data_IF_055355778502
#
_entry.id   IF_055355778502
#
_cell.length_a   1.000
_cell.length_b   1.000
_cell.length_c   1.000
_cell.angle_alpha   90.00
_cell.angle_beta   90.00
_cell.angle_gamma   90.00
#
_symmetry.space_group_name_H-M   'P 1'
#
loop_
_entity.id
_entity.type
_entity.pdbx_description
1 polymer ?
#
# COMPACT_ATOMS: atom_id res chain seq x y z
N UNK A 1 -25.43 23.26 9.76
CA UNK A 1 -25.93 23.42 8.08
C UNK A 1 -24.51 24.72 7.76
N UNK A 2 -23.76 24.42 6.73
CA UNK A 2 -23.16 25.22 6.16
C UNK A 2 -23.98 26.17 5.50
N UNK A 3 -24.01 27.82 5.91
CA UNK A 3 -23.84 28.48 5.12
C UNK A 3 -23.12 28.51 3.90
N UNK A 4 -23.91 27.94 2.70
CA UNK A 4 -22.80 28.19 0.94
C UNK A 4 -21.99 26.25 0.98
N UNK A 5 -21.99 26.40 -0.38
CA UNK A 5 -21.14 25.23 -0.33
C UNK A 5 -19.42 25.88 -0.31
N UNK A 6 -19.02 25.35 0.68
CA UNK A 6 -17.30 24.99 1.01
C UNK A 6 -16.52 24.54 0.04
N UNK A 7 -15.35 24.64 -0.03
CA UNK A 7 -14.84 23.51 -0.97
C UNK A 7 -13.07 23.30 -0.68
N UNK A 8 -13.25 22.40 -0.90
CA UNK A 8 -12.09 21.44 -0.18
C UNK A 8 -11.63 20.93 -1.51
N UNK A 9 -9.73 21.30 -1.12
CA UNK A 9 -8.31 20.39 -1.93
C UNK A 9 -8.05 19.41 -1.09
N UNK A 10 -8.55 18.21 -1.56
CA UNK A 10 -7.51 16.68 -0.82
C UNK A 10 -6.65 15.95 -1.84
N UNK A 11 -5.76 15.93 -1.08
CA UNK A 11 -4.51 15.45 -1.49
C UNK A 11 -4.07 13.99 -0.91
N UNK A 12 -3.72 13.20 -0.94
CA UNK A 12 -3.32 11.68 -0.28
C UNK A 12 -1.61 11.37 -0.71
N UNK A 13 -0.92 11.17 0.23
CA UNK A 13 0.38 10.86 -0.11
C UNK A 13 0.32 9.66 1.24
N UNK A 14 1.17 8.32 0.15
CA UNK A 14 1.74 7.62 0.41
C UNK A 14 0.79 5.77 0.25
N UNK A 15 0.67 4.99 1.03
CA UNK A 15 -0.15 3.58 0.84
C UNK A 15 -1.31 3.80 0.01
N UNK A 16 -1.40 2.19 0.08
CA UNK A 16 -2.99 2.02 -0.63
C UNK A 16 -4.17 1.81 0.70
N UNK A 17 -3.57 2.08 2.05
CA UNK A 17 -4.17 2.49 2.75
C UNK A 17 -4.60 3.80 3.41
N UNK A 18 -4.13 4.75 3.15
CA UNK A 18 -4.30 6.15 3.13
C UNK A 18 -4.93 6.59 1.57
N UNK A 19 -4.82 5.78 0.62
CA UNK A 19 -5.91 6.24 -0.43
C UNK A 19 -6.93 5.77 -0.29
N UNK A 20 -7.46 4.88 0.78
CA UNK A 20 -8.62 4.07 0.84
C UNK A 20 -9.48 5.35 1.85
N UNK A 21 -8.10 5.72 2.56
CA UNK A 21 -9.23 6.48 4.05
C UNK A 21 -9.22 7.97 3.07
N UNK A 22 -8.61 8.74 2.08
CA UNK A 22 -9.02 9.23 1.42
C UNK A 22 -9.96 9.50 1.10
N UNK A 23 -10.59 8.52 -0.04
CA UNK A 23 -11.62 8.15 -0.65
C UNK A 23 -12.81 8.31 0.66
N UNK A 24 -12.81 7.83 1.31
CA UNK A 24 -13.68 7.78 3.06
C UNK A 24 -13.59 9.40 3.57
N UNK A 25 -12.33 9.83 3.69
CA UNK A 25 -13.15 11.53 3.59
C UNK A 25 -13.35 12.65 2.36
N UNK A 26 -12.78 11.89 1.61
CA UNK A 26 -13.66 13.02 0.01
C UNK A 26 -15.18 12.07 0.21
N UNK A 27 -15.74 11.39 0.66
CA UNK A 27 -17.01 10.87 0.46
C UNK A 27 -17.82 11.69 1.82
N UNK A 28 -17.26 11.54 3.42
CA UNK A 28 -18.07 11.94 4.43
C UNK A 28 -17.90 14.10 4.11
N UNK A 29 -16.89 14.11 3.22
CA UNK A 29 -16.97 15.66 2.97
C UNK A 29 -18.33 16.10 1.84
N UNK A 30 -18.58 15.08 0.95
CA UNK A 30 -19.05 15.21 -0.21
C UNK A 30 -20.89 15.13 0.40
N UNK A 31 -21.14 14.27 1.72
CA UNK A 31 -22.08 13.98 2.27
C UNK A 31 -22.53 14.65 3.02
N UNK A 32 -21.62 16.04 3.75
CA UNK A 32 -21.86 16.73 4.67
C UNK A 32 -21.66 18.41 3.77
N UNK A 33 -22.03 18.18 2.14
CA UNK A 33 -22.15 19.32 1.59
C UNK A 33 -21.20 20.45 0.89
N UNK A 34 -19.70 19.48 1.58
CA UNK A 34 -18.41 20.53 0.69
C UNK A 34 -18.20 20.01 -0.68
N UNK A 35 -17.42 21.15 -1.25
CA UNK A 35 -17.26 20.56 -3.30
C UNK A 35 -16.10 19.94 -3.51
N UNK A 36 -15.45 19.05 -3.37
CA UNK A 36 -14.33 18.59 -3.86
C UNK A 36 -13.55 19.59 -5.16
N UNK A 37 -12.32 19.96 -5.05
CA UNK A 37 -11.97 21.17 -6.05
C UNK A 37 -10.32 20.21 -6.58
N UNK A 38 -9.76 20.33 -7.90
CA UNK A 38 -8.95 19.50 -8.29
C UNK A 38 -7.41 20.95 -7.85
N UNK A 39 -7.65 22.28 -8.24
CA UNK A 39 -6.89 23.06 -7.54
C UNK A 39 -6.61 23.86 -6.27
N UNK A 40 -5.43 23.49 -5.45
CA UNK A 40 -5.44 24.24 -4.22
C UNK A 40 -5.89 25.51 -4.27
N UNK A 41 -5.93 26.53 -5.14
CA UNK A 41 -5.76 27.93 -5.34
C UNK A 41 -7.40 27.90 -4.95
N UNK A 42 -8.36 27.35 -5.59
CA UNK A 42 -10.11 26.85 -5.65
C UNK A 42 -10.22 27.06 -4.31
N UNK A 43 -9.77 26.47 -3.80
CA UNK A 43 -10.10 25.92 -2.64
C UNK A 43 -10.37 26.91 -1.06
N UNK A 44 -11.04 26.56 -0.16
CA UNK A 44 -10.72 27.28 1.37
C UNK A 44 -10.23 26.42 2.10
N UNK A 45 -10.33 25.28 2.17
CA UNK A 45 -9.81 23.88 3.08
C UNK A 45 -9.09 23.02 2.53
N UNK A 46 -7.65 23.27 3.00
CA UNK A 46 -7.14 22.27 2.56
C UNK A 46 -6.58 21.14 2.94
N UNK A 47 -6.78 19.75 2.54
CA UNK A 47 -6.64 18.72 3.53
C UNK A 47 -5.58 17.69 2.97
N UNK A 48 -4.89 17.60 3.63
CA UNK A 48 -3.43 16.91 3.02
C UNK A 48 -3.58 15.13 4.14
N UNK A 49 -3.90 14.36 3.78
CA UNK A 49 -3.40 13.03 4.20
C UNK A 49 -2.42 12.52 3.64
N UNK A 50 -1.55 12.34 5.02
CA UNK A 50 0.16 12.29 4.77
C UNK A 50 0.74 10.76 5.59
N UNK A 51 1.81 10.54 5.19
CA UNK A 51 2.97 9.43 5.40
C UNK A 51 3.65 10.44 5.98
N UNK A 52 4.28 9.29 6.96
CA UNK A 52 5.85 9.18 7.60
C UNK A 52 6.62 7.97 7.88
N UNK A 53 6.20 6.81 6.86
CA UNK A 53 7.10 6.01 6.74
C UNK A 53 8.79 5.77 6.50
N UNK A 54 8.65 6.60 5.47
CA UNK A 54 10.07 7.22 5.18
C UNK A 54 10.56 8.60 5.01
N UNK A 55 11.86 8.67 5.62
CA UNK A 55 12.23 10.00 5.67
C UNK A 55 12.23 11.19 4.90
N UNK A 56 12.54 10.77 3.38
CA UNK A 56 12.42 11.27 1.96
C UNK A 56 10.93 11.57 2.18
N UNK A 57 9.77 10.49 1.98
CA UNK A 57 8.50 10.78 2.16
C UNK A 57 7.45 12.02 3.03
N UNK A 58 8.26 11.86 4.09
CA UNK A 58 8.25 12.87 5.39
C UNK A 58 8.48 14.31 5.17
N UNK A 59 10.09 14.51 4.56
CA UNK A 59 10.53 15.94 4.43
C UNK A 59 9.87 16.71 3.13
N UNK A 60 9.72 15.82 2.01
CA UNK A 60 8.61 16.70 0.87
C UNK A 60 7.76 16.85 1.34
N UNK A 61 6.61 16.18 2.40
CA UNK A 61 5.59 16.25 2.89
C UNK A 61 5.48 17.93 3.79
N UNK A 62 6.18 17.78 4.36
CA UNK A 62 6.45 18.77 5.66
C UNK A 62 6.93 20.10 4.39
N UNK A 63 7.63 20.06 3.44
CA UNK A 63 8.08 21.04 2.34
C UNK A 63 6.96 21.44 1.50
N UNK A 64 5.94 20.56 1.67
CA UNK A 64 4.45 20.94 0.77
C UNK A 64 3.79 21.49 1.54
N UNK A 65 3.56 21.21 2.65
CA UNK A 65 2.72 21.85 4.21
C UNK A 65 3.25 22.96 4.50
N UNK A 66 4.37 23.27 4.18
CA UNK A 66 5.04 25.02 4.54
C UNK A 66 4.98 25.80 3.24
N UNK A 67 4.63 25.54 2.67
CA UNK A 67 4.25 26.14 1.06
C UNK A 67 2.69 26.55 0.76
N UNK A 68 2.09 25.62 1.78
CA UNK A 68 0.39 25.67 1.81
C UNK A 68 0.30 27.89 1.59
N UNK A 69 -1.11 27.98 0.92
CA UNK A 69 -1.22 29.22 0.95
C UNK A 69 -1.84 29.37 2.23
N UNK A 70 -0.83 31.12 2.86
CA UNK A 70 -1.48 31.24 4.10
C UNK A 70 -2.98 31.81 4.40
N UNK A 71 -3.86 32.00 3.61
CA UNK A 71 -5.30 32.65 3.24
C UNK A 71 -6.16 31.31 3.29
N UNK A 72 -5.96 30.30 2.91
CA UNK A 72 -6.45 28.92 3.52
C UNK A 72 -6.09 28.06 4.78
N UNK A 73 -6.88 27.30 5.15
CA UNK A 73 -7.53 27.12 6.82
C UNK A 73 -6.56 25.58 6.15
N UNK A 74 -5.67 24.81 6.61
CA UNK A 74 -4.73 23.80 6.25
C UNK A 74 -5.14 22.52 7.57
N UNK A 75 -5.09 21.43 6.79
CA UNK A 75 -5.84 20.37 7.89
C UNK A 75 -4.65 19.41 7.67
N UNK A 76 -4.34 18.45 8.56
CA UNK A 76 -2.97 17.68 8.31
C UNK A 76 -3.75 16.37 8.75
N UNK A 77 -4.10 15.21 8.02
CA UNK A 77 -4.29 13.90 8.39
C UNK A 77 -3.34 12.75 7.97
N UNK A 78 -3.73 11.61 8.81
CA UNK A 78 -2.62 10.49 8.20
C UNK A 78 -1.78 10.01 9.12
N UNK A 79 -0.42 9.58 8.45
CA UNK A 79 0.44 8.60 9.72
C UNK A 79 1.69 9.84 10.19
N UNK A 80 1.82 11.03 9.62
CA UNK A 80 2.19 11.77 9.79
C UNK A 80 2.45 12.53 11.43
N UNK A 81 1.10 12.98 11.27
CA UNK A 81 0.64 13.74 12.58
C UNK A 81 0.90 12.90 14.23
N UNK A 82 0.32 11.70 13.69
CA UNK A 82 0.52 10.01 15.22
C UNK A 82 2.45 10.00 15.26
N UNK A 83 2.87 9.97 14.21
CA UNK A 83 4.54 9.53 14.06
C UNK A 83 5.45 10.48 14.71
N UNK A 84 5.02 11.59 14.17
CA UNK A 84 6.18 12.66 14.43
C UNK A 84 5.28 14.19 14.47
N UNK A 85 4.36 13.92 15.47
CA UNK A 85 3.43 15.23 15.73
C UNK A 85 4.38 16.67 15.99
N UNK A 86 5.70 16.51 17.20
CA UNK A 86 6.35 17.70 17.72
C UNK A 86 7.12 17.87 16.13
N UNK A 87 7.75 17.31 15.26
CA UNK A 87 8.06 18.14 13.90
C UNK A 87 7.13 18.65 13.29
N UNK A 88 5.98 18.21 13.05
CA UNK A 88 4.78 18.83 12.43
C UNK A 88 4.19 20.32 13.20
N UNK A 89 4.15 20.22 14.25
CA UNK A 89 3.70 21.63 15.10
C UNK A 89 5.16 22.05 14.75
N UNK A 90 6.17 21.95 15.03
CA UNK A 90 7.42 23.16 15.14
C UNK A 90 7.70 23.71 13.17
N UNK A 91 7.23 23.02 12.91
CA UNK A 91 7.86 23.10 11.06
C UNK A 91 6.57 24.06 10.36
N UNK A 92 5.40 23.55 10.63
CA UNK A 92 4.34 23.92 9.99
C UNK A 92 3.42 24.73 10.62
N UNK A 93 2.49 25.72 10.10
CA UNK A 93 1.26 26.40 10.93
C UNK A 93 0.42 25.82 9.81
N UNK A 94 -0.73 25.28 10.89
CA UNK A 94 -1.78 24.51 10.37
C UNK A 94 -3.28 24.44 11.57
N UNK A 95 -4.07 24.68 10.67
CA UNK A 95 -5.47 25.19 11.48
C UNK A 95 -6.38 23.49 12.30
N UNK A 96 -5.80 22.33 11.51
CA UNK A 96 -6.53 21.14 12.34
C UNK A 96 -5.86 20.03 11.88
N UNK A 97 -5.66 18.83 12.70
CA UNK A 97 -4.95 17.74 12.91
C UNK A 97 -5.98 16.71 12.96
N UNK A 98 -5.72 15.64 12.46
CA UNK A 98 -6.25 14.20 12.67
C UNK A 98 -5.19 13.13 12.67
N UNK A 99 -5.55 12.31 12.85
CA UNK A 99 -5.31 10.71 12.86
C UNK A 99 -5.27 10.27 11.33
N UNK A 100 -4.97 9.10 10.93
CA UNK A 100 -4.85 8.27 9.79
C UNK A 100 -6.31 8.09 9.18
N UNK A 101 -7.17 7.83 10.08
CA UNK A 101 -8.77 7.09 9.55
C UNK A 101 -9.52 8.00 10.32
N UNK A 102 -9.66 9.47 10.13
CA UNK A 102 -10.92 10.40 10.97
C UNK A 102 -12.74 9.49 10.33
N UNK A 103 -12.65 9.34 9.08
CA UNK A 103 -14.07 8.46 8.61
C UNK A 103 -14.89 10.17 9.00
N UNK A 104 -16.08 10.33 9.60
CA UNK A 104 -17.20 11.35 9.25
C UNK A 104 -16.40 12.35 10.58
N UNK A 105 -15.40 11.85 11.17
CA UNK A 105 -14.76 13.15 12.27
C UNK A 105 -14.51 14.58 11.36
N UNK A 106 -13.62 13.88 10.12
CA UNK A 106 -13.20 15.07 9.50
C UNK A 106 -14.32 16.35 9.14
N UNK A 107 -15.57 15.78 9.03
CA UNK A 107 -16.50 17.19 8.96
C UNK A 107 -16.61 18.05 10.10
N UNK A 108 -16.76 17.54 11.48
CA UNK A 108 -16.54 18.03 12.86
C UNK A 108 -15.40 18.95 12.46
N UNK A 109 -14.36 18.24 11.99
CA UNK A 109 -12.68 19.37 12.68
C UNK A 109 -13.13 20.26 11.31
N UNK A 110 -13.56 20.64 10.19
CA UNK A 110 -13.28 21.41 9.14
C UNK A 110 -14.51 22.14 9.93
N UNK A 111 -15.33 21.82 10.57
CA UNK A 111 -16.40 22.80 11.37
C UNK A 111 -15.83 23.48 12.45
N UNK A 112 -14.85 23.16 12.93
CA UNK A 112 -14.26 23.84 14.52
C UNK A 112 -13.34 24.77 13.78
N UNK A 113 -12.75 24.52 12.70
CA UNK A 113 -11.65 25.36 12.15
C UNK A 113 -12.50 26.54 11.28
N UNK A 114 -13.78 25.86 10.84
CA UNK A 114 -14.59 27.18 9.85
C UNK A 114 -14.67 28.06 10.74
N UNK A 115 -14.88 27.85 12.35
CA UNK A 115 -15.59 28.77 13.50
C UNK A 115 -13.96 29.72 14.12
N UNK A 116 -12.75 29.27 13.67
CA UNK A 116 -11.36 30.18 13.75
C UNK A 116 -10.85 29.07 14.92
N UNK A 117 -11.01 28.00 14.74
CA UNK A 117 -10.93 27.14 16.20
C UNK A 117 -9.14 26.20 15.93
N UNK A 118 -7.92 26.42 16.10
CA UNK A 118 -7.36 25.14 16.15
C UNK A 118 -7.64 23.65 16.80
N UNK A 119 -7.53 22.95 15.94
CA UNK A 119 -8.05 21.67 16.44
C UNK A 119 -7.18 20.56 16.34
N UNK A 120 -6.59 19.85 17.17
CA UNK A 120 -5.89 18.40 17.16
C UNK A 120 -6.85 17.06 17.77
N UNK A 121 -7.03 16.26 17.06
CA UNK A 121 -7.30 15.31 17.26
C UNK A 121 -6.84 14.10 16.58
N UNK A 122 -5.82 13.23 18.11
CA UNK A 122 -5.10 12.48 17.25
C UNK A 122 -5.54 11.26 18.05
N UNK A 123 -6.60 11.20 18.69
CA UNK A 123 -7.18 9.63 19.12
C UNK A 123 -7.67 9.15 18.68
N UNK A 124 -8.14 7.71 19.36
CA UNK A 124 -7.68 6.18 18.56
C UNK A 124 -8.38 6.08 17.38
N UNK A 125 -8.07 5.52 16.32
CA UNK A 125 -7.94 5.72 15.01
C UNK A 125 -9.24 4.49 15.30
N UNK A 126 -10.29 5.36 14.97
CA UNK A 126 -11.78 4.62 14.94
C UNK A 126 -11.51 3.49 13.83
N UNK A 127 -12.55 2.43 14.01
CA UNK A 127 -12.33 1.04 13.40
C UNK A 127 -12.74 1.97 11.67
N UNK A 128 -12.25 1.29 10.82
CA UNK A 128 -12.54 1.30 9.45
C UNK A 128 -13.83 1.03 9.06
N UNK A 129 -14.90 1.95 9.36
CA UNK A 129 -16.01 1.70 8.89
C UNK A 129 -16.24 1.64 7.36
N UNK A 130 -16.45 0.30 6.67
CA UNK A 130 -16.49 0.01 5.17
C UNK A 130 -18.22 0.53 4.68
N UNK A 131 -18.94 0.90 5.70
CA UNK A 131 -20.10 1.40 5.53
C UNK A 131 -19.95 3.29 4.95
N UNK A 132 -19.36 3.73 5.18
CA UNK A 132 -19.56 4.94 5.61
C UNK A 132 -19.28 5.44 3.87
N UNK A 133 -19.50 6.37 3.46
CA UNK A 133 -19.60 6.97 2.18
C UNK A 133 -18.15 7.24 1.40
N UNK A 134 -17.92 7.36 0.18
CA UNK A 134 -16.52 7.27 -0.47
C UNK A 134 -16.86 8.13 -1.86
N UNK A 135 -15.80 8.67 -2.12
CA UNK A 135 -15.48 8.91 -3.23
C UNK A 135 -14.28 8.47 -3.91
N UNK A 136 -14.70 7.15 -5.04
CA UNK A 136 -13.26 6.04 -5.63
C UNK A 136 -12.51 7.37 -6.64
N UNK A 137 -11.48 7.10 -6.11
CA UNK A 137 -10.18 7.64 -7.15
C UNK A 137 -10.26 7.25 -8.45
N UNK A 138 -10.47 6.13 -8.73
CA UNK A 138 -10.46 4.74 -9.75
C UNK A 138 -11.76 4.34 -9.64
N UNK A 139 -12.28 4.46 -10.88
CA UNK A 139 -13.65 3.62 -10.51
C UNK A 139 -13.87 2.04 -11.24
N UNK A 140 -12.48 1.82 -11.41
CA UNK A 140 -12.10 0.38 -12.02
C UNK A 140 -11.43 -0.49 -10.65
N UNK A 141 -11.06 0.51 -9.46
CA UNK A 141 -10.44 -0.42 -8.85
C UNK A 141 -10.76 -0.10 -7.53
N UNK A 142 -11.20 -1.41 -6.04
CA UNK A 142 -11.74 -1.60 -5.17
C UNK A 142 -10.71 -1.18 -4.04
N UNK A 143 -10.37 -0.02 -3.11
CA UNK A 143 -8.88 0.00 -2.10
C UNK A 143 -9.94 -0.93 -0.67
N UNK A 144 -9.91 -2.07 -0.50
CA UNK A 144 -10.68 -2.21 0.75
C UNK A 144 -9.27 -2.47 2.03
N UNK A 145 -9.38 -1.82 2.73
CA UNK A 145 -8.75 -2.20 4.28
C UNK A 145 -9.48 -3.19 4.81
N UNK A 146 -8.96 -4.33 5.22
CA UNK A 146 -9.29 -5.69 5.17
C UNK A 146 -9.34 -5.88 7.43
N UNK A 147 -8.14 -4.74 7.39
CA UNK A 147 -8.17 -4.52 8.63
C UNK A 147 -6.80 -3.55 9.00
N UNK A 148 -7.04 -2.74 10.37
CA UNK A 148 -6.06 -2.06 10.56
C UNK A 148 -5.44 -2.24 11.69
N UNK A 149 -4.19 -1.88 11.62
CA UNK A 149 -3.01 -2.16 13.11
C UNK A 149 -1.87 -3.55 12.12
N UNK A 150 -1.27 -4.13 13.39
CA UNK A 150 -0.61 -5.49 13.08
C UNK A 150 -0.44 -5.83 14.25
N UNK A 151 0.24 -7.30 14.18
CA UNK A 151 0.45 -7.62 15.19
C UNK A 151 1.66 -8.24 15.51
N UNK A 152 2.61 -7.43 14.23
CA UNK A 152 3.97 -7.40 14.45
C UNK A 152 4.23 -6.28 15.38
N UNK A 153 5.66 -6.22 15.89
CA UNK A 153 6.16 -5.48 16.48
C UNK A 153 7.67 -5.49 16.64
N UNK A 154 8.21 -5.19 14.87
CA UNK A 154 9.39 -4.94 14.68
C UNK A 154 10.34 -3.65 14.84
N UNK A 155 11.33 -3.95 15.21
CA UNK A 155 11.72 -2.87 15.76
C UNK A 155 11.98 -1.63 15.60
N UNK A 156 11.80 -2.01 13.57
CA UNK A 156 11.90 -0.58 13.16
C UNK A 156 10.39 0.31 12.97
N UNK A 157 9.48 -0.56 12.71
CA UNK A 157 8.24 0.07 12.73
C UNK A 157 7.81 1.19 13.76
N UNK A 158 7.23 1.98 12.68
CA UNK A 158 6.82 3.46 13.37
C UNK A 158 4.98 3.45 12.81
N UNK A 159 4.64 2.20 12.11
CA UNK A 159 3.36 2.73 11.80
C UNK A 159 2.24 2.21 12.80
N UNK A 160 2.76 0.90 13.42
CA UNK A 160 2.02 0.80 14.73
C UNK A 160 1.57 2.00 15.75
N UNK A 161 2.17 2.77 15.07
CA UNK A 161 1.82 3.99 16.31
C UNK A 161 0.70 4.51 15.96
N UNK A 162 0.79 4.87 14.39
CA UNK A 162 -0.38 5.17 13.92
C UNK A 162 -1.94 4.48 13.59
N UNK A 163 -1.04 3.09 13.22
CA UNK A 163 -2.52 2.53 13.21
C UNK A 163 -2.84 1.32 14.10
N UNK A 164 -2.15 1.67 14.93
CA UNK A 164 -2.25 0.17 17.00
C UNK A 164 -2.17 -0.78 16.71
N UNK A 165 -2.82 -1.91 17.13
CA UNK A 165 -3.03 -3.05 17.13
C UNK A 165 -3.70 -3.55 16.15
N UNK A 166 -4.14 -5.12 15.56
CA UNK A 166 -4.87 -5.50 14.76
C UNK A 166 -6.01 -5.37 15.00
N UNK A 167 -7.25 -4.89 14.05
CA UNK A 167 -8.95 -4.91 14.32
C UNK A 167 -9.25 -5.27 13.05
N UNK A 168 -9.42 -6.85 13.09
CA UNK A 168 -10.14 -6.79 11.42
C UNK A 168 -11.57 -6.73 11.10
N UNK A 169 -11.85 -6.49 10.08
CA UNK A 169 -13.49 -5.83 9.75
C UNK A 169 -14.30 -7.07 9.45
N UNK A 170 -15.18 -7.61 9.95
CA UNK A 170 -16.17 -8.81 9.87
C UNK A 170 -15.74 -9.31 8.13
N UNK A 171 -15.76 -10.41 7.89
CA UNK A 171 -16.05 -11.15 6.97
C UNK A 171 -17.18 -10.72 6.11
N UNK A 172 -18.48 -10.49 6.60
CA UNK A 172 -20.07 -9.58 6.23
C UNK A 172 -19.15 -8.50 5.68
N UNK A 173 -18.91 -7.41 6.37
CA UNK A 173 -19.15 -6.05 6.17
C UNK A 173 -17.94 -5.75 4.92
N UNK A 174 -16.90 -6.52 4.51
CA UNK A 174 -15.78 -6.85 3.40
C UNK A 174 -16.77 -7.31 2.37
N UNK A 175 -17.34 -8.65 2.56
CA UNK A 175 -18.13 -9.22 1.25
C UNK A 175 -19.26 -8.19 1.08
N UNK A 176 -20.22 -7.36 1.64
CA UNK A 176 -20.68 -6.64 1.67
C UNK A 176 -20.68 -5.36 0.71
N UNK A 177 -19.21 -4.80 0.99
CA UNK A 177 -18.39 -4.09 0.18
C UNK A 177 -17.95 -4.15 -0.99
N UNK A 178 -17.40 -5.56 -1.00
CA UNK A 178 -17.37 -6.29 -2.61
C UNK A 178 -18.22 -6.27 -3.68
N UNK A 179 -19.63 -6.59 -3.44
CA UNK A 179 -20.67 -6.96 -3.58
C UNK A 179 -21.14 -5.68 -4.24
N UNK A 180 -21.24 -4.46 -3.34
CA UNK A 180 -21.47 -3.29 -3.76
C UNK A 180 -20.91 -2.72 -4.50
N UNK A 181 -19.61 -3.25 -5.05
CA UNK A 181 -18.81 -2.42 -5.60
C UNK A 181 -18.58 -2.84 -6.97
N UNK A 182 -19.19 -4.40 -6.69
CA UNK A 182 -19.14 -4.85 -8.20
C UNK A 182 -19.96 -4.66 -8.62
N UNK A 183 -21.90 -3.86 -8.15
CA UNK A 183 -22.58 -3.70 -8.94
C UNK A 183 -21.95 -2.28 -9.70
N UNK A 184 -21.45 -1.39 -9.12
CA UNK A 184 -20.79 -0.12 -9.43
C UNK A 184 -20.10 -0.96 -10.79
N UNK A 185 -18.97 -1.68 -11.04
CA UNK A 185 -18.48 -1.44 -11.82
C UNK A 185 -17.02 -1.81 -12.05
N UNK A 186 -17.15 -2.24 -10.92
CA UNK A 186 -15.37 -2.22 -10.17
C UNK A 186 -15.05 -3.35 -11.03
N UNK A 187 -13.72 -4.03 -11.30
CA UNK A 187 -13.12 -5.11 -11.69
C UNK A 187 -11.89 -5.53 -11.01
N UNK A 188 -11.34 -4.55 -10.28
CA UNK A 188 -10.23 -4.44 -9.16
C UNK A 188 -10.24 -4.35 -7.89
N UNK A 189 -9.90 -5.93 -7.00
CA UNK A 189 -10.13 -4.78 -5.68
C UNK A 189 -8.93 -5.37 -5.06
N UNK A 190 -8.54 -4.36 -4.38
CA UNK A 190 -7.53 -4.61 -3.76
C UNK A 190 -7.37 -5.15 -1.94
N UNK A 191 -7.63 -5.84 -1.55
CA UNK A 191 -7.58 -5.98 -0.34
C UNK A 191 -6.30 -5.77 0.46
N UNK A 192 -6.38 -4.79 1.13
CA UNK A 192 -5.03 -3.96 1.91
C UNK A 192 -5.35 -3.92 3.49
N UNK A 193 -3.68 -3.94 4.44
CA UNK A 193 -4.26 -3.62 5.69
C UNK A 193 -2.27 -3.32 5.53
N UNK A 194 -1.84 -3.40 6.82
CA UNK A 194 -0.56 -3.05 7.49
C UNK A 194 -0.22 -4.14 7.26
N UNK A 195 -1.04 -5.85 7.51
CA UNK A 195 -0.34 -6.92 7.39
C UNK A 195 -1.56 -7.67 6.54
N UNK A 196 -1.77 -8.21 6.14
CA UNK A 196 -2.98 -8.77 5.49
C UNK A 196 -3.08 -10.53 6.24
N UNK A 197 -2.10 -10.59 6.15
CA UNK A 197 -1.69 -12.10 6.71
C UNK A 197 -1.99 -12.15 8.64
N UNK A 198 -2.20 -10.84 8.83
CA UNK A 198 -2.79 -11.22 10.51
C UNK A 198 -4.62 -11.14 10.46
N UNK A 199 -4.90 -11.03 9.35
CA UNK A 199 -6.64 -10.60 9.18
C UNK A 199 -6.94 -11.96 9.97
N UNK A 200 -8.07 -11.48 10.66
CA UNK A 200 -8.87 -12.59 11.31
C UNK A 200 -8.57 -13.01 12.39
N UNK A 201 -7.31 -13.11 12.84
CA UNK A 201 -6.82 -13.31 14.14
C UNK A 201 -7.64 -13.29 15.56
N UNK A 202 -8.24 -11.81 15.55
CA UNK A 202 -9.00 -11.51 16.89
C UNK A 202 -10.13 -11.41 16.64
N UNK A 203 -10.93 -12.10 15.50
CA UNK A 203 -12.66 -11.89 15.03
C UNK A 203 -12.88 -13.65 14.78
N UNK A 204 -11.36 -14.32 15.10
CA UNK A 204 -11.74 -15.86 14.66
C UNK A 204 -11.59 -16.63 13.41
N UNK A 205 -11.45 -16.20 12.29
CA UNK A 205 -11.62 -16.62 10.93
C UNK A 205 -10.04 -15.90 10.39
N UNK A 206 -10.25 -16.25 9.02
CA UNK A 206 -8.30 -16.30 8.54
C UNK A 206 -9.18 -15.69 7.32
N UNK A 207 -7.71 -14.90 6.40
CA UNK A 207 -7.42 -14.62 5.22
C UNK A 207 -7.89 -15.22 3.95
N UNK A 208 -7.71 -16.73 4.34
CA UNK A 208 -8.26 -17.97 3.01
C UNK A 208 -9.65 -18.03 2.86
N UNK A 209 -10.17 -18.22 4.21
CA UNK A 209 -11.71 -18.07 4.21
C UNK A 209 -12.43 -16.56 3.70
N UNK A 210 -11.79 -15.63 3.60
CA UNK A 210 -12.10 -13.62 3.82
C UNK A 210 -12.52 -14.37 1.56
N UNK A 211 -11.20 -14.99 1.70
CA UNK A 211 -11.03 -15.02 0.05
C UNK A 211 -11.73 -16.19 -0.68
N UNK A 212 -11.85 -17.13 -0.03
CA UNK A 212 -13.16 -18.22 -0.66
C UNK A 212 -14.41 -17.17 -0.20
N UNK A 213 -14.98 -16.71 0.42
CA UNK A 213 -16.10 -16.09 0.28
C UNK A 213 -16.25 -14.71 -0.80
N UNK A 214 -15.23 -14.12 -1.20
CA UNK A 214 -14.85 -13.00 -2.02
C UNK A 214 -14.95 -13.57 -3.68
N UNK A 215 -14.49 -14.70 -3.57
CA UNK A 215 -14.63 -15.05 -4.99
C UNK A 215 -15.40 -16.28 -5.24
N UNK A 216 -16.75 -16.74 -4.51
CA UNK A 216 -17.70 -16.91 -4.75
C UNK A 216 -18.87 -16.09 -5.36
N UNK A 217 -18.68 -14.74 -5.51
CA UNK A 217 -19.20 -13.70 -6.50
C UNK A 217 -19.29 -14.00 -7.78
N UNK A 218 -20.20 -13.90 -8.66
CA UNK A 218 -20.02 -14.05 -10.13
C UNK A 218 -19.41 -13.44 -10.71
N UNK A 219 -19.27 -12.62 -11.86
CA UNK A 219 -18.50 -11.77 -12.71
C UNK A 219 -17.12 -12.09 -13.06
N UNK A 220 -16.52 -11.54 -13.61
CA UNK A 220 -14.75 -11.20 -14.51
C UNK A 220 -14.48 -9.92 -13.88
N UNK A 221 -13.73 -10.22 -12.30
CA UNK A 221 -12.75 -9.29 -12.08
C UNK A 221 -11.79 -9.89 -10.95
N UNK A 222 -10.81 -9.52 -10.87
CA UNK A 222 -9.35 -9.69 -9.98
C UNK A 222 -9.13 -8.90 -8.52
N UNK A 223 -8.60 -9.68 -7.70
CA UNK A 223 -8.60 -9.60 -6.17
C UNK A 223 -6.91 -9.95 -6.37
N UNK A 224 -6.46 -8.53 -5.42
CA UNK A 224 -5.37 -8.36 -5.06
C UNK A 224 -4.70 -8.68 -3.79
N UNK A 225 -3.96 -8.98 -3.10
CA UNK A 225 -3.55 -9.31 -1.38
C UNK A 225 -2.64 -8.18 -1.55
N UNK A 226 -2.74 -7.75 -0.09
CA UNK A 226 -1.28 -7.24 0.00
C UNK A 226 -0.53 -7.86 0.60
N UNK A 227 0.21 -6.98 1.35
CA UNK A 227 1.53 -7.36 1.74
C UNK A 227 1.55 -8.34 3.09
N UNK A 228 1.91 -9.54 3.19
CA UNK A 228 1.99 -10.27 4.20
C UNK A 228 3.67 -10.57 5.11
N UNK A 229 3.38 -11.00 6.19
CA UNK A 229 4.58 -11.07 6.95
C UNK A 229 4.72 -12.43 6.78
N UNK A 230 6.05 -13.06 6.37
CA UNK A 230 6.28 -14.12 6.41
C UNK A 230 6.01 -15.15 7.75
N UNK A 231 5.88 -14.62 9.00
CA UNK A 231 5.18 -15.12 10.37
C UNK A 231 3.97 -15.78 10.10
N UNK A 232 3.15 -15.07 9.93
CA UNK A 232 1.41 -15.26 9.96
C UNK A 232 1.89 -16.23 8.62
N UNK A 233 2.38 -16.27 7.34
CA UNK A 233 1.43 -16.62 6.32
C UNK A 233 1.91 -18.41 6.49
N UNK A 234 3.36 -18.64 7.93
CA UNK A 234 3.40 -20.25 7.51
C UNK A 234 2.30 -20.90 8.11
N UNK A 235 1.73 -20.30 9.48
CA UNK A 235 0.49 -20.61 9.77
C UNK A 235 -1.02 -21.13 9.11
N UNK A 236 -0.81 -20.67 8.35
CA UNK A 236 -1.87 -20.66 7.12
C UNK A 236 -1.37 -20.64 5.77
N UNK A 237 -0.56 -21.89 5.38
CA UNK A 237 0.34 -21.66 4.10
C UNK A 237 -0.60 -22.48 3.06
N UNK A 238 -0.90 -23.29 3.49
CA UNK A 238 -1.30 -24.18 2.38
C UNK A 238 -2.96 -23.88 2.21
N UNK A 239 -3.53 -23.61 2.97
CA UNK A 239 -5.32 -22.75 3.09
C UNK A 239 -5.17 -21.33 2.06
N UNK A 240 -4.03 -20.81 2.09
CA UNK A 240 -3.86 -19.64 1.54
C UNK A 240 -3.50 -19.77 -0.07
N UNK A 241 -2.46 -20.92 -0.49
CA UNK A 241 -2.08 -21.34 -1.42
C UNK A 241 -3.50 -22.34 -2.34
N UNK A 242 -4.49 -22.71 -1.67
CA UNK A 242 -5.71 -23.31 -2.55
C UNK A 242 -6.10 -21.71 -2.38
N UNK A 243 -6.71 -21.16 -1.85
CA UNK A 243 -7.29 -19.90 -1.94
C UNK A 243 -6.66 -19.14 -3.04
N UNK A 244 -5.10 -19.30 -3.30
CA UNK A 244 -4.93 -18.62 -4.79
C UNK A 244 -4.70 -19.15 -5.75
N UNK A 245 -4.83 -20.55 -5.88
CA UNK A 245 -5.20 -21.08 -6.97
C UNK A 245 -7.27 -20.77 -7.59
N UNK A 246 -7.74 -19.69 -7.18
CA UNK A 246 -8.55 -19.80 -8.02
C UNK A 246 -8.45 -18.35 -8.80
N UNK A 247 -9.03 -18.68 -9.83
CA UNK A 247 -8.82 -17.51 -11.26
C UNK A 247 -8.75 -15.71 -10.93
N UNK A 248 -9.94 -15.96 -9.55
CA UNK A 248 -10.10 -14.64 -9.53
C UNK A 248 -9.02 -13.60 -8.73
N UNK A 249 -7.96 -14.30 -8.14
CA UNK A 249 -6.87 -14.21 -7.06
C UNK A 249 -5.69 -13.59 -8.08
N UNK A 250 -5.74 -12.50 -8.54
CA UNK A 250 -4.11 -12.47 -9.10
C UNK A 250 -2.86 -13.52 -8.57
N UNK A 251 -1.85 -14.11 -9.62
CA UNK A 251 -1.00 -14.77 -8.91
C UNK A 251 0.56 -14.08 -8.40
N UNK A 252 0.03 -13.39 -7.42
CA UNK A 252 0.47 -12.53 -6.93
C UNK A 252 1.06 -11.97 -5.85
N UNK A 253 1.94 -12.53 -4.87
CA UNK A 253 2.62 -12.82 -3.33
C UNK A 253 3.48 -11.65 -2.89
N UNK A 254 2.69 -10.80 -2.03
CA UNK A 254 3.68 -9.47 -1.62
C UNK A 254 4.03 -10.22 0.00
N UNK A 255 5.35 -10.55 -0.02
CA UNK A 255 6.00 -11.41 0.91
C UNK A 255 7.58 -10.58 1.20
N UNK A 256 7.51 -9.83 2.47
CA UNK A 256 8.41 -8.73 2.41
C UNK A 256 9.70 -9.35 3.27
N UNK A 257 10.83 -10.13 3.05
CA UNK A 257 11.84 -10.56 4.14
C UNK A 257 12.93 -9.47 4.85
N UNK A 258 12.92 -8.70 4.26
CA UNK A 258 13.74 -7.56 4.86
C UNK A 258 15.11 -7.75 4.92
N UNK A 259 15.65 -9.12 5.15
CA UNK A 259 16.79 -9.39 4.99
C UNK A 259 17.27 -10.96 4.81
N UNK A 260 18.29 -11.02 4.21
CA UNK A 260 19.10 -12.41 4.03
C UNK A 260 19.68 -13.25 4.98
N UNK A 261 19.73 -12.01 6.30
CA UNK A 261 20.79 -12.72 7.30
C UNK A 261 19.78 -12.54 8.89
N UNK A 262 19.80 -13.87 9.33
CA UNK A 262 18.93 -14.08 10.33
C UNK A 262 19.70 -13.37 11.63
N UNK A 263 20.50 -12.90 11.72
CA UNK A 263 21.40 -12.17 13.07
C UNK A 263 20.12 -10.66 12.92
N UNK A 264 20.60 -10.20 11.67
CA UNK A 264 19.63 -9.19 11.34
C UNK A 264 17.88 -9.19 11.60
N UNK A 265 17.66 -10.31 10.76
CA UNK A 265 16.17 -10.69 10.99
C UNK A 265 15.71 -10.72 12.66
N UNK A 266 16.87 -10.73 13.17
CA UNK A 266 16.43 -11.10 14.69
C UNK A 266 16.75 -9.45 15.36
N UNK A 267 17.43 -9.02 15.13
CA UNK A 267 17.54 -7.33 15.44
C UNK A 267 16.76 -6.56 14.75
N UNK A 268 15.88 -6.74 13.68
CA UNK A 268 14.95 -6.85 13.37
C UNK A 268 13.40 -6.67 13.80
N UNK A 269 13.38 -7.57 14.62
CA UNK A 269 12.09 -8.48 16.06
C UNK A 269 11.47 -9.16 14.90
N UNK A 270 12.20 -9.86 13.69
CA UNK A 270 11.42 -10.47 12.71
C UNK A 270 11.00 -11.68 13.73
N UNK A 271 10.14 -12.50 13.66
CA UNK A 271 9.67 -13.80 14.20
C UNK A 271 9.65 -15.18 13.55
N UNK A 272 10.86 -14.99 12.09
CA UNK A 272 10.89 -15.99 11.10
C UNK A 272 12.60 -16.34 10.33
N UNK A 273 12.63 -16.98 9.98
CA UNK A 273 13.84 -17.27 9.46
C UNK A 273 14.08 -16.96 8.05
N UNK A 274 15.49 -16.62 7.18
CA UNK A 274 15.72 -17.00 5.67
C UNK A 274 15.09 -18.16 5.19
N UNK A 275 15.57 -19.67 5.70
CA UNK A 275 14.78 -20.56 5.50
C UNK A 275 13.26 -20.81 5.54
N UNK A 276 12.52 -20.02 6.55
CA UNK A 276 11.10 -19.92 6.95
C UNK A 276 10.50 -19.05 5.27
N UNK A 277 11.30 -18.39 4.75
CA UNK A 277 10.80 -17.46 3.74
C UNK A 277 10.88 -18.06 2.80
N UNK A 278 12.32 -19.30 2.64
CA UNK A 278 12.14 -20.11 1.48
C UNK A 278 11.51 -20.77 0.75
N UNK A 279 10.72 -21.79 2.46
CA UNK A 279 9.73 -22.41 2.37
C UNK A 279 8.23 -22.16 1.77
N UNK A 280 7.91 -20.98 2.09
CA UNK A 280 6.90 -20.16 1.98
C UNK A 280 7.10 -19.90 0.28
N UNK A 281 8.15 -19.95 -0.14
CA UNK A 281 7.94 -19.31 -2.11
C UNK A 281 8.29 -20.26 -2.62
N UNK A 282 8.93 -21.66 -2.05
CA UNK A 282 8.70 -22.89 -2.77
C UNK A 282 7.62 -23.50 -3.06
N UNK A 283 6.75 -22.99 -1.85
CA UNK A 283 5.30 -23.94 -1.67
C UNK A 283 4.66 -23.29 -2.98
N UNK A 284 4.57 -21.89 -2.66
CA UNK A 284 3.84 -21.31 -3.68
C UNK A 284 4.48 -21.47 -5.27
N UNK A 285 5.37 -21.82 -5.46
CA UNK A 285 5.89 -21.70 -6.93
C UNK A 285 5.72 -22.99 -7.45
N UNK A 286 5.55 -24.51 -6.34
CA UNK A 286 5.27 -25.44 -6.48
C UNK A 286 3.87 -25.54 -7.52
N UNK A 287 3.11 -24.58 -6.75
CA UNK A 287 1.28 -24.87 -7.03
C UNK A 287 0.89 -23.95 -8.05
N UNK A 288 1.92 -22.97 -7.93
CA UNK A 288 1.10 -21.76 -9.22
C UNK A 288 2.75 -21.69 -9.48
N UNK A 289 2.96 -22.20 -11.02
CA UNK A 289 4.39 -22.13 -11.38
C UNK A 289 4.61 -20.26 -11.80
N UNK A 290 3.71 -19.89 -12.14
CA UNK A 290 3.37 -18.15 -12.75
C UNK A 290 3.41 -16.95 -11.71
N UNK A 291 3.84 -17.22 -10.58
CA UNK A 291 3.52 -16.77 -9.36
C UNK A 291 4.79 -15.25 -10.00
N UNK A 292 4.04 -14.51 -9.79
CA UNK A 292 5.09 -12.89 -9.38
C UNK A 292 5.07 -12.60 -7.82
N UNK A 293 6.59 -13.04 -7.43
CA UNK A 293 6.79 -13.06 -6.33
C UNK A 293 7.08 -11.63 -5.73
N UNK A 294 6.85 -10.42 -5.05
CA UNK A 294 7.18 -9.02 -4.97
C UNK A 294 7.68 -9.41 -3.06
N UNK A 295 8.64 -8.65 -3.01
CA UNK A 295 9.61 -8.39 -1.49
C UNK A 295 10.03 -7.21 -1.20
N UNK A 296 10.16 -6.85 -0.20
CA UNK A 296 10.76 -5.98 0.06
C UNK A 296 11.91 -6.23 1.33
N UNK A 297 13.67 -5.31 1.00
CA UNK A 297 14.30 -5.26 2.10
C UNK A 297 14.92 -4.15 2.17
N UNK A 298 15.51 -4.22 3.75
CA UNK A 298 15.75 -2.90 4.57
C UNK A 298 17.21 -3.03 4.23
N UNK A 299 18.39 -2.07 3.56
CA UNK A 299 19.86 -2.14 3.09
C UNK A 299 19.87 -1.01 4.58
N UNK A 300 21.20 -1.57 4.99
CA UNK A 300 21.49 -0.87 6.16
C UNK A 300 20.68 -0.72 7.59
N UNK A 301 19.76 -1.83 7.62
CA UNK A 301 19.42 -1.63 9.50
C UNK A 301 21.33 -1.58 10.33
N UNK A 302 20.95 -1.24 11.50
CA UNK A 302 21.91 -0.87 12.11
C UNK A 302 22.05 -2.46 13.23
N UNK A 303 23.16 -2.62 12.59
CA UNK A 303 23.92 -4.07 12.91
C UNK A 303 23.80 -4.86 11.76
N UNK A 304 23.56 -4.73 10.53
CA UNK A 304 23.96 -5.57 9.44
C UNK A 304 25.43 -5.31 9.25
N UNK A 305 26.09 -6.33 8.83
CA UNK A 305 27.48 -6.90 8.61
C UNK A 305 27.76 -6.34 7.11
N UNK A 306 28.78 -6.51 6.78
CA UNK A 306 29.20 -6.85 4.87
C UNK A 306 28.44 -8.19 4.76
N UNK A 307 28.97 -9.14 5.16
CA UNK A 307 28.81 -10.20 5.49
C UNK A 307 27.24 -10.82 4.54
N UNK A 308 26.48 -10.06 5.88
CA UNK A 308 24.87 -10.31 6.37
C UNK A 308 24.29 -9.40 4.98
N UNK A 309 24.91 -8.57 4.77
CA UNK A 309 24.63 -7.59 3.30
C UNK A 309 24.65 -8.74 2.10
N UNK A 310 25.53 -9.51 1.84
CA UNK A 310 25.87 -10.24 0.97
C UNK A 310 25.13 -11.64 0.88
N UNK A 311 25.20 -11.57 2.38
CA UNK A 311 23.98 -12.85 2.21
C UNK A 311 22.29 -12.49 1.62
N UNK A 312 22.16 -11.16 2.03
CA UNK A 312 20.72 -10.82 1.44
C UNK A 312 21.09 -10.66 0.12
N UNK A 313 21.92 -10.49 -0.63
CA UNK A 313 22.46 -10.22 -1.88
C UNK A 313 22.13 -11.29 -2.57
N UNK A 314 23.13 -13.18 -2.13
CA UNK A 314 22.82 -13.61 -2.10
C UNK A 314 21.37 -14.51 -2.11
N UNK A 315 20.40 -13.96 -1.45
CA UNK A 315 19.21 -14.98 -1.29
C UNK A 315 18.27 -14.34 -2.54
N UNK A 316 18.64 -12.89 -2.33
CA UNK A 316 17.79 -12.49 -3.76
C UNK A 316 18.08 -13.34 -5.20
N UNK A 317 19.77 -13.63 -5.16
CA UNK A 317 20.34 -14.09 -6.62
C UNK A 317 19.44 -15.42 -6.69
N UNK A 318 19.58 -15.95 -5.52
CA UNK A 318 18.36 -17.35 -5.54
C UNK A 318 17.38 -17.28 -5.56
N UNK A 319 16.35 -16.85 -5.27
CA UNK A 319 14.95 -16.71 -5.19
C UNK A 319 14.70 -16.48 -6.09
N UNK A 320 15.59 -15.46 -6.70
CA UNK A 320 14.74 -14.75 -8.39
C UNK A 320 13.39 -13.80 -7.78
N UNK A 321 13.16 -12.84 -7.04
CA UNK A 321 11.69 -12.63 -6.55
C UNK A 321 11.73 -11.43 -8.19
N UNK A 322 10.58 -11.34 -8.30
CA UNK A 322 9.90 -10.41 -9.94
C UNK A 322 10.12 -9.12 -9.29
N UNK A 323 10.30 -9.03 -8.29
CA UNK A 323 10.00 -7.22 -7.32
C UNK A 323 10.89 -7.31 -6.31
N UNK A 324 12.43 -6.45 -6.03
CA UNK A 324 12.60 -6.09 -5.04
C UNK A 324 12.24 -4.74 -4.56
N UNK A 325 11.76 -4.10 -3.46
CA UNK A 325 11.07 -3.00 -3.67
C UNK A 325 12.57 -2.96 -2.25
N UNK A 326 13.38 -2.28 -2.68
CA UNK A 326 14.86 -1.66 -1.86
C UNK A 326 14.21 -0.63 -0.76
N UNK A 327 14.18 -0.66 0.11
CA UNK A 327 14.52 0.50 1.01
C UNK A 327 16.11 0.42 1.62
N UNK A 328 16.18 2.21 2.16
CA UNK A 328 17.24 2.57 2.73
C UNK A 328 16.62 2.34 4.34
N UNK A 329 17.56 1.83 5.26
CA UNK A 329 17.14 2.47 6.47
C UNK A 329 17.03 3.72 6.98
N UNK A 330 15.78 3.94 7.37
CA UNK A 330 15.49 5.51 8.31
C UNK A 330 15.13 4.96 9.64
N UNK A 331 15.80 5.90 10.24
CA UNK A 331 15.48 5.97 12.13
C UNK A 331 14.14 6.76 12.04
N UNK A 332 13.13 6.20 12.70
CA UNK A 332 12.10 6.46 13.54
C UNK A 332 11.75 6.76 14.45
N UNK A 333 11.30 8.19 14.60
CA UNK A 333 10.77 8.70 16.34
C UNK A 333 10.55 7.34 16.84
N UNK A 334 10.67 6.70 18.53
CA UNK A 334 9.99 6.22 19.27
C UNK A 334 10.37 4.74 19.12
N UNK A 335 11.08 4.43 18.10
CA UNK A 335 11.34 3.18 17.52
C UNK A 335 12.30 2.21 18.38
N UNK A 336 12.47 1.12 18.53
CA UNK A 336 13.89 0.58 19.52
C UNK A 336 14.63 0.91 18.33
N UNK A 337 15.04 0.28 16.91
CA UNK A 337 15.94 0.91 16.24
C UNK A 337 16.77 2.30 16.32
N UNK A 338 15.96 3.22 16.66
CA UNK A 338 16.07 4.41 16.71
C UNK A 338 17.48 4.93 17.47
N UNK A 339 18.06 4.26 18.25
CA UNK A 339 18.90 3.80 19.86
C UNK A 339 19.92 3.62 19.34
N UNK A 340 19.65 2.30 17.90
CA UNK A 340 20.87 1.97 17.32
C UNK A 340 21.85 2.96 16.49
N UNK A 341 22.99 2.58 16.28
CA UNK A 341 24.18 3.51 15.70
C UNK A 341 23.93 3.15 14.41
N UNK A 342 23.79 4.17 12.97
CA UNK A 342 23.72 4.11 11.37
C UNK A 342 24.68 3.53 11.07
N UNK A 343 24.42 2.67 10.05
CA UNK A 343 25.16 2.28 8.68
C UNK A 343 26.07 3.90 8.15
N UNK A 344 27.20 3.97 7.55
CA UNK A 344 27.81 5.14 7.33
C UNK A 344 27.06 4.98 6.02
N UNK A 345 26.90 6.95 5.51
CA UNK A 345 25.58 7.00 4.61
C UNK A 345 26.22 6.79 3.18
N UNK A 346 27.44 6.58 3.07
CA UNK A 346 27.76 6.04 1.72
C UNK A 346 27.97 5.03 1.52
N UNK A 347 28.34 3.83 2.68
CA UNK A 347 27.70 2.47 2.41
C UNK A 347 26.64 2.31 2.31
N UNK A 348 25.59 2.52 3.50
CA UNK A 348 24.15 2.72 2.59
C UNK A 348 23.74 2.60 1.24
N UNK A 349 24.15 4.14 0.36
CA UNK A 349 24.26 4.06 -0.40
C UNK A 349 24.70 3.27 -1.76
N UNK A 350 25.85 2.90 -1.04
CA UNK A 350 26.70 1.70 -2.13
C UNK A 350 25.63 0.36 -2.14
N UNK A 351 25.28 -0.27 -0.97
CA UNK A 351 24.65 -0.80 -0.91
C UNK A 351 23.08 -1.19 -1.25
N UNK A 352 22.42 0.23 -1.41
CA UNK A 352 21.14 0.14 -2.01
C UNK A 352 21.39 -0.02 -3.71
N UNK A 353 22.58 0.98 -3.83
CA UNK A 353 22.68 0.63 -5.53
C UNK A 353 22.90 -0.59 -5.92
N UNK A 354 23.75 -1.64 -5.65
CA UNK A 354 24.12 -2.82 -5.76
C UNK A 354 23.09 -3.57 -5.65
N UNK A 355 21.83 -3.64 -4.49
CA UNK A 355 20.80 -4.40 -4.43
C UNK A 355 20.00 -4.22 -5.57
N UNK A 356 19.70 -2.78 -6.07
CA UNK A 356 18.61 -2.38 -6.68
C UNK A 356 19.14 -2.55 -8.30
N UNK A 357 20.46 -2.20 -8.55
CA UNK A 357 20.90 -2.82 -10.05
C UNK A 357 20.64 -4.42 -9.96
N UNK A 358 21.25 -5.41 -8.99
CA UNK A 358 20.72 -6.83 -9.14
C UNK A 358 19.61 -7.17 -9.12
N UNK A 359 18.32 -6.11 -8.68
CA UNK A 359 17.13 -6.33 -8.66
C UNK A 359 16.59 -5.85 -9.87
N UNK A 360 17.01 -4.77 -10.77
CA UNK A 360 16.93 -4.86 -12.19
C UNK A 360 16.89 -5.95 -12.97
N UNK A 361 18.31 -6.41 -12.97
CA UNK A 361 18.34 -7.66 -13.86
C UNK A 361 17.73 -8.69 -13.97
N UNK A 362 17.57 -9.12 -12.35
CA UNK A 362 16.27 -10.31 -12.27
C UNK A 362 14.99 -9.82 -12.75
N UNK A 363 14.46 -8.71 -12.39
CA UNK A 363 13.18 -8.01 -13.13
C UNK A 363 13.05 -8.10 -14.96
N UNK A 364 14.19 -7.97 -15.36
CA UNK A 364 14.40 -7.87 -16.37
C UNK A 364 14.25 -9.34 -17.44
N UNK A 365 14.99 -10.14 -16.63
CA UNK A 365 15.28 -11.48 -16.82
C UNK A 365 13.84 -12.03 -16.61
N UNK A 366 13.03 -11.98 -15.87
CA UNK A 366 11.91 -12.36 -15.25
C UNK A 366 10.51 -12.36 -16.27
N UNK A 367 10.59 -10.54 -16.74
CA UNK A 367 9.37 -10.22 -17.75
C UNK A 367 10.03 -10.79 -19.25
N UNK A 368 11.13 -10.71 -19.54
CA UNK A 368 11.68 -11.25 -20.86
C UNK A 368 11.07 -12.92 -21.45
N UNK A 369 11.10 -13.52 -20.03
CA UNK A 369 9.82 -15.13 -20.78
C UNK A 369 8.57 -15.23 -20.79
N UNK A 370 7.72 -13.33 -20.75
CA UNK A 370 6.85 -13.27 -21.10
C UNK A 370 6.81 -13.24 -22.52
N UNK A 371 7.62 -12.97 -23.19
CA UNK A 371 7.36 -12.01 -24.35
C UNK A 371 6.86 -13.68 -25.43
N UNK A 372 5.60 -13.37 -26.26
CA UNK A 372 5.15 -14.02 -26.96
C UNK A 372 3.96 -14.83 -26.18
N UNK A 373 3.94 -14.27 -24.53
CA UNK A 373 2.88 -14.62 -24.05
C UNK A 373 1.33 -14.06 -24.44
N UNK A 374 0.31 -14.97 -24.59
CA UNK A 374 -1.36 -14.06 -25.15
C UNK A 374 -2.25 -14.62 -24.16
N UNK A 375 -3.14 -13.58 -24.07
CA UNK A 375 -4.22 -13.51 -23.01
C UNK A 375 -4.95 -12.50 -22.27
N UNK A 376 -5.87 -12.39 -21.67
CA UNK A 376 -6.59 -11.39 -21.03
C UNK A 376 -6.14 -10.52 -20.19
N UNK A 377 -5.96 -9.04 -20.77
CA UNK A 377 -5.48 -8.13 -19.67
C UNK A 377 -6.50 -6.95 -19.17
N UNK A 378 -6.51 -6.86 -17.70
CA UNK A 378 -7.75 -5.68 -17.22
C UNK A 378 -6.79 -4.76 -17.36
N UNK A 379 -7.37 -3.29 -17.89
CA UNK A 379 -6.84 -2.13 -18.05
C UNK A 379 -7.52 -1.54 -17.33
N UNK A 380 -6.20 -0.85 -15.77
CA UNK A 380 -7.15 -0.39 -15.20
C UNK A 380 -6.51 0.88 -14.47
N UNK A 381 -5.71 1.72 -15.16
CA UNK A 381 -4.92 2.96 -14.93
C UNK A 381 -4.46 3.53 -16.60
N UNK A 382 -4.73 5.28 -16.51
CA UNK A 382 -3.96 5.55 -18.18
C UNK A 382 -2.81 5.64 -17.85
N UNK A 383 -1.81 5.41 -18.58
CA UNK A 383 -0.52 5.27 -18.66
C UNK A 383 0.35 6.66 -18.80
N UNK A 384 1.28 6.86 -20.07
CA UNK A 384 2.09 8.42 -20.29
C UNK A 384 1.15 8.55 -21.38
N UNK A 385 0.93 10.12 -21.76
CA UNK A 385 0.46 10.39 -22.99
C UNK A 385 -0.48 9.77 -23.41
N UNK A 386 -0.71 8.62 -24.77
CA UNK A 386 -1.78 8.14 -25.38
C UNK A 386 -2.08 6.35 -24.52
N UNK A 387 -1.24 6.19 -23.96
CA UNK A 387 -0.87 4.79 -23.09
C UNK A 387 -1.80 4.54 -22.22
N UNK A 388 -2.06 2.93 -22.02
CA UNK A 388 -3.15 2.52 -21.07
C UNK A 388 -1.90 1.56 -20.39
N UNK A 389 -2.41 1.30 -19.23
CA UNK A 389 -2.05 0.30 -18.33
C UNK A 389 -2.81 -0.79 -17.70
N UNK A 390 -2.15 -1.63 -17.74
CA UNK A 390 -3.34 -2.91 -16.60
C UNK A 390 -2.42 -3.74 -16.51
N UNK A 391 -2.77 -5.07 -15.99
CA UNK A 391 -2.56 -5.88 -15.30
C UNK A 391 -3.15 -6.99 -15.77
N UNK A 392 -2.05 -8.20 -16.41
CA UNK A 392 -2.33 -9.53 -16.41
C UNK A 392 -2.69 -10.52 -14.72
N UNK A 393 -3.25 -11.46 -15.28
CA UNK A 393 -3.21 -12.46 -14.34
C UNK A 393 -2.32 -12.68 -13.18
N UNK A 394 -1.31 -12.75 -13.40
CA UNK A 394 -0.11 -12.80 -12.51
C UNK A 394 0.73 -11.67 -12.07
N UNK A 395 -0.51 -9.82 -12.38
CA UNK A 395 -0.26 -8.25 -11.69
C UNK A 395 1.13 -8.14 -12.43
N UNK A 396 1.34 -8.85 -13.47
CA UNK A 396 2.42 -8.11 -14.33
C UNK A 396 2.00 -6.68 -15.06
N UNK A 397 2.71 -5.41 -14.81
CA UNK A 397 2.45 -4.29 -15.09
C UNK A 397 2.85 -4.33 -17.11
N UNK A 398 1.49 -4.21 -17.67
CA UNK A 398 1.34 -4.04 -19.20
C UNK A 398 0.97 -3.16 -19.73
N UNK A 399 1.64 -2.24 -20.88
CA UNK A 399 1.46 -0.78 -21.23
C UNK A 399 1.33 -0.92 -22.84
N UNK A 400 0.38 -0.58 -23.52
CA UNK A 400 -0.33 -0.50 -24.85
C UNK A 400 -0.36 0.85 -24.98
N UNK A 401 -0.41 1.56 -26.20
CA UNK A 401 -0.58 2.73 -26.72
C UNK A 401 -1.99 2.31 -27.77
N UNK A 402 -2.76 3.28 -27.15
CA UNK A 402 -4.29 3.15 -28.00
C UNK A 402 -4.77 4.23 -28.02
N UNK A 403 -5.67 4.65 -29.15
CA UNK A 403 -6.20 5.86 -29.78
C UNK A 403 -7.72 5.85 -28.89
N UNK A 404 -8.13 5.07 -28.22
CA UNK A 404 -9.55 4.70 -27.89
C UNK A 404 -9.40 4.39 -26.26
N UNK A 405 -10.15 4.19 -25.05
CA UNK A 405 -10.17 4.83 -23.70
C UNK A 405 -10.30 3.27 -23.41
N UNK A 406 -9.40 2.20 -22.82
CA UNK A 406 -9.27 0.76 -22.56
C UNK A 406 -9.82 0.78 -20.95
N UNK A 407 -10.01 1.90 -20.07
CA UNK A 407 -10.09 1.39 -18.70
C UNK A 407 -11.13 0.88 -18.29
N UNK A 408 -11.33 0.16 -17.90
CA UNK A 408 -12.01 -1.14 -17.03
C UNK A 408 -12.85 -2.79 -18.18
N UNK A 409 -11.66 -2.17 -19.35
CA UNK A 409 -11.93 -3.41 -20.25
C UNK A 409 -11.01 -4.34 -19.83
N UNK A 410 -11.08 -5.88 -20.29
CA UNK A 410 -10.51 -7.08 -20.75
C UNK A 410 -10.34 -7.24 -22.31
N UNK A 411 -8.90 -6.87 -22.33
CA UNK A 411 -8.87 -6.84 -23.71
C UNK A 411 -7.59 -7.99 -23.58
N UNK A 412 -7.79 -9.38 -24.97
CA UNK A 412 -6.90 -10.04 -25.35
C UNK A 412 -5.16 -9.37 -26.39
N UNK A 413 -4.05 -10.25 -25.55
CA UNK A 413 -3.02 -8.89 -26.32
C UNK A 413 -2.30 -10.35 -26.25
N UNK A 414 -0.95 -9.85 -26.98
CA UNK A 414 0.37 -10.56 -27.23
C UNK A 414 1.44 -9.37 -26.28
N UNK A 415 2.46 -9.99 -25.77
CA UNK A 415 3.23 -9.59 -25.15
C UNK A 415 4.60 -9.40 -26.14
N UNK A 416 4.80 -8.21 -26.64
CA UNK A 416 5.98 -8.23 -28.16
C UNK A 416 6.97 -8.05 -27.46
N UNK A 417 7.08 -6.92 -26.31
CA UNK A 417 8.38 -6.53 -25.78
C UNK A 417 8.48 -6.24 -23.88
N UNK A 418 9.41 -6.52 -23.57
CA UNK A 418 9.74 -6.35 -22.03
C UNK A 418 10.74 -5.67 -21.81
N UNK A 419 10.32 -5.02 -20.82
CA UNK A 419 11.35 -3.95 -19.34
C UNK A 419 11.15 -4.14 -18.29
N UNK A 420 12.13 -3.90 -17.24
CA UNK A 420 12.50 -4.38 -16.08
C UNK A 420 11.32 -4.46 -15.23
N UNK A 421 10.67 -3.52 -15.94
CA UNK A 421 9.28 -2.89 -14.74
C UNK A 421 7.96 -2.91 -15.46
N UNK A 422 7.83 -3.59 -16.54
CA UNK A 422 6.08 -3.78 -17.39
C UNK A 422 6.70 -4.29 -19.03
N UNK A 423 5.53 -4.89 -19.16
CA UNK A 423 5.76 -5.52 -20.77
C UNK A 423 4.68 -4.41 -21.37
N UNK A 424 5.54 -4.42 -22.44
CA UNK A 424 4.30 -4.00 -24.13
C UNK A 424 4.05 -4.90 -24.78
N UNK A 425 2.46 -4.49 -25.02
CA UNK A 425 1.88 -5.31 -25.66
C UNK A 425 1.14 -5.07 -27.06
N UNK A 426 0.89 -5.85 -28.10
CA UNK A 426 -0.20 -5.33 -28.76
C UNK A 426 -1.75 -6.02 -28.71
N UNK A 427 -2.92 -5.69 -29.27
CA UNK A 427 -4.34 -6.38 -29.49
C UNK A 427 -4.51 -7.83 -30.37
N UNK A 428 -4.57 -8.19 -30.02
CA UNK A 428 -4.81 -10.14 -31.09
C UNK A 428 -6.14 -9.96 -31.38
#
# INVERSE_FOLDING_TARGET
MFKGSKRVYLKSYGCSANLANSEVIAGCLTDAGFVLVEDPQDAEFLVYNTCAVKSQTENRIIDILRKAPKDKQLIVTGCLPVINFKRLENEVDFDGVTGPAPGAKIVDVLGCVSAGEKVVSLGDVSKSDLCLPRVPVNPVVSIIPINYGCLGDCSYCCVHFARGRLRSNPVEEVVERVKRDLVFGVKEFWLTSQDTACYGKDIGTSLADLLGRVCEFEGNFFVRLGMMNPDHVLAMLDDLIEAYKSEKVFKFLHLPVQSGDNTVLNLMNRHYTVDNFKQIVLAFRKEIPQLTLSTDVICGFPGESREAFELTKKLVAEVQPDVVNVSKFFSRPRTPAQKLSPIAPKELNRRSRELAELSRMISFEKNRAWIGWEGPVLFDEPGKGESWMGRNFAYKPVVINAGESLLGRFVQVRVVNAFSTYLEVEIV
#
